data_IF_265149927762
#
_entry.id   IF_265149927762
#
_cell.length_a   1.000
_cell.length_b   1.000
_cell.length_c   1.000
_cell.angle_alpha   90.00
_cell.angle_beta   90.00
_cell.angle_gamma   90.00
#
_symmetry.space_group_name_H-M   'P 1'
#
loop_
_entity.id
_entity.type
_entity.pdbx_description
1 polymer ?
#
# COMPACT_ATOMS: atom_id res chain seq x y z
N UNK A 1 -28.57 -64.72 12.85
CA UNK A 1 -27.18 -63.71 13.11
C UNK A 1 -26.32 -63.65 11.84
N UNK A 2 -25.98 -62.33 10.69
CA UNK A 2 -25.22 -62.12 10.51
C UNK A 2 -25.60 -60.86 9.96
N UNK A 3 -24.79 -59.76 10.21
CA UNK A 3 -24.59 -58.08 9.44
C UNK A 3 -23.62 -57.92 8.45
N UNK A 4 -24.29 -57.63 7.06
CA UNK A 4 -23.16 -57.74 6.22
C UNK A 4 -23.48 -55.91 5.92
N UNK A 5 -22.09 -55.52 6.32
CA UNK A 5 -21.96 -54.41 6.38
C UNK A 5 -21.63 -52.97 5.44
N UNK A 6 -22.68 -52.17 5.32
CA UNK A 6 -22.47 -51.15 3.62
C UNK A 6 -20.97 -50.34 4.49
N UNK A 7 -20.24 -50.81 3.24
CA UNK A 7 -19.37 -49.45 2.99
C UNK A 7 -19.57 -48.29 2.76
N UNK A 8 -19.83 -47.40 3.75
CA UNK A 8 -20.46 -46.15 3.56
C UNK A 8 -18.82 -45.47 3.25
N UNK A 9 -19.11 -45.24 2.01
CA UNK A 9 -18.34 -44.24 1.23
C UNK A 9 -17.95 -42.80 1.76
N UNK A 10 -17.38 -42.73 3.23
CA UNK A 10 -17.23 -41.33 3.77
C UNK A 10 -16.40 -40.41 2.63
N UNK A 11 -17.16 -39.41 2.51
CA UNK A 11 -16.87 -38.69 1.05
C UNK A 11 -16.40 -37.45 2.41
N UNK A 12 -15.67 -37.49 3.00
CA UNK A 12 -14.49 -36.64 3.75
C UNK A 12 -14.22 -35.75 2.25
N UNK A 13 -14.71 -34.93 1.90
CA UNK A 13 -14.06 -33.79 1.35
C UNK A 13 -14.14 -32.65 2.15
N UNK A 14 -12.65 -32.46 2.80
CA UNK A 14 -12.47 -31.55 3.30
C UNK A 14 -12.39 -30.15 2.57
N UNK A 15 -13.34 -29.61 2.86
CA UNK A 15 -13.62 -28.10 2.50
C UNK A 15 -12.47 -27.65 3.01
N UNK A 16 -11.18 -27.28 3.07
CA UNK A 16 -10.10 -26.46 2.93
C UNK A 16 -11.02 -24.68 2.74
N UNK A 17 -11.61 -24.58 3.23
CA UNK A 17 -11.91 -22.98 3.09
C UNK A 17 -10.74 -22.71 3.58
N UNK A 18 -9.84 -22.55 3.08
CA UNK A 18 -9.03 -21.35 3.54
C UNK A 18 -9.29 -20.27 3.81
N UNK A 19 -9.29 -19.71 5.15
CA UNK A 19 -9.50 -18.41 5.38
C UNK A 19 -8.14 -17.60 5.41
N UNK A 20 -8.60 -17.23 4.04
CA UNK A 20 -7.76 -16.24 3.17
C UNK A 20 -7.76 -14.92 3.35
N UNK A 21 -6.69 -14.43 3.95
CA UNK A 21 -6.62 -13.13 4.04
C UNK A 21 -6.96 -11.98 3.21
N UNK A 22 -8.13 -11.50 4.11
CA UNK A 22 -9.08 -10.99 2.68
C UNK A 22 -8.57 -9.33 2.81
N UNK A 23 -7.48 -8.81 2.60
CA UNK A 23 -6.93 -7.42 1.77
C UNK A 23 -7.51 -6.60 2.75
N UNK A 24 -7.73 -6.27 4.20
CA UNK A 24 -8.29 -6.15 5.40
C UNK A 24 -8.03 -4.72 5.83
N UNK A 25 -8.60 -3.56 5.44
CA UNK A 25 -8.09 -2.38 5.77
C UNK A 25 -8.19 -2.87 7.39
N UNK A 26 -6.86 -2.11 8.30
CA UNK A 26 -6.28 -2.06 9.58
C UNK A 26 -6.50 -0.65 10.19
N UNK A 27 -6.53 -0.55 11.38
CA UNK A 27 -6.27 0.52 11.44
C UNK A 27 -5.11 0.52 12.87
N UNK A 28 -4.63 1.92 12.63
CA UNK A 28 -3.40 2.23 13.53
C UNK A 28 -3.63 2.32 15.00
N UNK A 29 -2.73 1.44 15.53
CA UNK A 29 -3.34 0.94 16.90
C UNK A 29 -2.56 2.15 17.40
N UNK A 30 -3.14 2.81 18.39
CA UNK A 30 -2.66 4.37 19.09
C UNK A 30 -1.60 3.84 20.18
N UNK A 31 -1.75 2.38 20.45
CA UNK A 31 -0.81 2.74 21.43
C UNK A 31 0.57 1.82 20.91
N UNK A 32 1.10 1.48 19.64
CA UNK A 32 2.56 1.32 19.59
C UNK A 32 2.31 2.01 18.39
N UNK A 33 1.52 2.52 17.27
CA UNK A 33 1.28 3.35 16.49
C UNK A 33 1.34 2.31 15.17
N UNK A 34 1.20 1.50 15.42
CA UNK A 34 1.37 0.56 13.77
C UNK A 34 0.51 -0.18 13.71
N UNK A 35 0.02 -1.03 12.63
CA UNK A 35 -1.01 -1.84 11.75
C UNK A 35 -0.49 -2.95 12.78
N UNK A 36 -1.65 -3.80 13.41
CA UNK A 36 -1.35 -5.26 14.19
C UNK A 36 -1.33 -6.23 13.09
N UNK A 37 -0.90 -7.44 13.00
CA UNK A 37 -0.84 -8.64 12.69
C UNK A 37 -1.58 -9.32 13.48
N UNK A 38 -2.40 -9.86 13.50
CA UNK A 38 -3.49 -10.87 14.08
C UNK A 38 -2.55 -12.17 14.69
N UNK A 39 -1.81 -12.57 13.41
CA UNK A 39 -0.91 -13.62 13.64
C UNK A 39 0.35 -14.14 14.35
N UNK A 40 0.55 -12.33 14.91
CA UNK A 40 1.77 -12.04 15.39
C UNK A 40 3.43 -12.32 14.56
N UNK A 41 3.18 -12.79 13.66
CA UNK A 41 4.30 -12.66 12.56
C UNK A 41 4.05 -11.59 11.81
N UNK A 42 4.75 -10.60 11.93
CA UNK A 42 4.73 -9.49 10.29
C UNK A 42 6.88 -9.55 10.38
N UNK A 43 6.28 -10.01 9.25
CA UNK A 43 7.47 -10.09 8.17
C UNK A 43 8.32 -8.49 8.44
N UNK A 44 9.49 -7.87 8.40
CA UNK A 44 9.72 -6.86 8.62
C UNK A 44 10.09 -6.16 7.32
N UNK A 45 9.55 -4.93 6.99
CA UNK A 45 10.06 -4.44 5.63
C UNK A 45 11.20 -3.85 5.57
N UNK A 46 12.09 -3.89 4.89
CA UNK A 46 13.92 -3.25 4.99
C UNK A 46 13.14 -2.68 4.25
N UNK A 47 13.49 -1.27 4.88
CA UNK A 47 13.89 0.22 4.45
C UNK A 47 14.94 -0.01 3.72
N UNK A 48 15.03 0.74 2.49
CA UNK A 48 15.95 0.87 1.50
C UNK A 48 16.28 2.09 1.40
N UNK A 49 15.03 3.28 1.20
CA UNK A 49 15.78 4.55 1.59
C UNK A 49 14.63 5.38 2.20
N UNK A 50 15.26 6.40 3.10
CA UNK A 50 14.77 7.06 3.97
C UNK A 50 15.25 8.28 4.23
N UNK A 51 14.92 9.37 3.30
CA UNK A 51 15.70 10.84 3.61
C UNK A 51 14.72 11.34 4.85
N UNK A 52 15.49 12.19 5.19
CA UNK A 52 14.81 13.28 6.37
C UNK A 52 13.79 14.63 5.13
N UNK A 53 12.93 14.78 5.61
CA UNK A 53 12.02 15.84 4.34
C UNK A 53 11.25 16.00 5.57
N UNK A 54 10.24 17.74 5.81
CA UNK A 54 8.97 17.61 6.23
C UNK A 54 7.78 17.04 5.20
N UNK A 55 6.79 16.91 6.14
CA UNK A 55 5.69 16.47 5.32
C UNK A 55 4.96 17.39 5.30
N UNK A 56 4.84 18.38 6.07
CA UNK A 56 4.36 19.35 5.66
C UNK A 56 3.79 20.63 4.68
N UNK A 57 5.16 20.51 3.86
CA UNK A 57 5.51 20.81 1.88
C UNK A 57 4.66 20.10 1.59
N UNK A 58 3.99 18.84 1.51
CA UNK A 58 2.79 18.51 0.96
C UNK A 58 1.25 18.81 1.24
N UNK A 59 1.31 19.76 2.25
CA UNK A 59 -0.29 20.39 2.46
C UNK A 59 -1.04 19.14 2.76
N UNK A 60 -0.74 18.23 3.79
CA UNK A 60 -1.35 17.24 3.97
C UNK A 60 -1.83 16.42 2.88
N UNK A 61 -1.59 16.33 1.84
CA UNK A 61 -1.88 15.91 0.87
C UNK A 61 -1.44 14.73 -0.02
N UNK A 62 -1.98 13.51 0.02
CA UNK A 62 -1.05 12.09 -0.62
C UNK A 62 -2.10 11.79 -1.76
N UNK A 63 -1.18 11.33 -3.15
CA UNK A 63 -1.70 10.71 -4.05
C UNK A 63 -0.74 8.99 -3.98
N UNK A 64 -2.55 8.40 -4.08
CA UNK A 64 -1.74 7.09 -3.67
C UNK A 64 -2.38 6.60 -5.68
N UNK A 65 -1.04 6.21 -6.57
CA UNK A 65 -1.29 5.69 -7.92
C UNK A 65 -1.43 4.26 -8.00
N UNK A 66 -1.08 3.39 -7.20
CA UNK A 66 -1.07 1.95 -7.17
C UNK A 66 -1.70 1.34 -5.91
N UNK A 67 -1.50 -0.09 -6.00
CA UNK A 67 -2.49 -1.07 -4.68
C UNK A 67 -3.61 -1.25 -4.90
N UNK A 68 -4.60 -0.18 -5.46
CA UNK A 68 -5.59 -1.34 -5.51
C UNK A 68 -6.66 -0.17 -4.91
N UNK A 69 -7.82 0.06 -4.39
CA UNK A 69 -8.89 -0.05 -3.57
C UNK A 69 -8.47 0.18 -2.53
N UNK A 70 -7.94 -1.01 -2.13
CA UNK A 70 -7.28 -1.53 -0.73
C UNK A 70 -6.27 -0.12 -0.19
N UNK A 71 -5.09 -0.11 -1.11
CA UNK A 71 -4.13 0.61 -0.62
C UNK A 71 -4.50 2.01 -0.92
N UNK A 72 -5.34 2.87 -1.27
CA UNK A 72 -6.19 3.91 -0.87
C UNK A 72 -6.77 3.77 0.60
N UNK A 73 -7.43 2.77 0.74
CA UNK A 73 -8.47 2.69 1.73
C UNK A 73 -7.33 2.73 3.25
N UNK A 74 -6.72 1.85 2.60
CA UNK A 74 -5.26 1.71 3.76
C UNK A 74 -4.63 2.96 4.08
N UNK A 75 -3.80 3.47 3.36
CA UNK A 75 -3.61 4.94 2.96
C UNK A 75 -4.22 6.01 3.89
N UNK A 76 -5.63 6.16 4.25
CA UNK A 76 -6.77 6.95 4.84
C UNK A 76 -6.46 6.21 5.87
N UNK A 77 -6.70 5.05 6.63
CA UNK A 77 -6.99 4.79 7.66
C UNK A 77 -5.45 4.79 8.52
N UNK A 78 -4.39 5.72 7.83
CA UNK A 78 -3.48 5.83 8.19
C UNK A 78 -3.42 7.32 9.07
N UNK A 79 -4.34 7.92 8.79
CA UNK A 79 -4.83 9.40 8.91
C UNK A 79 -3.53 10.62 9.19
N UNK A 80 -2.44 9.79 8.49
CA UNK A 80 -1.29 10.91 8.07
C UNK A 80 -1.67 12.15 7.24
N UNK A 81 -2.54 11.93 6.13
CA UNK A 81 -2.63 12.70 6.01
C UNK A 81 -4.08 13.35 5.88
N UNK A 82 -4.74 14.40 5.66
CA UNK A 82 -6.23 15.29 5.38
C UNK A 82 -6.61 14.78 4.40
N UNK A 83 -5.99 14.78 3.71
CA UNK A 83 -6.61 14.09 1.60
C UNK A 83 -5.37 13.35 0.85
N UNK A 84 -6.52 11.90 0.86
CA UNK A 84 -6.12 10.88 -0.36
C UNK A 84 -6.37 10.75 -1.28
N UNK A 85 -5.68 11.07 -2.64
CA UNK A 85 -6.00 10.84 -3.81
C UNK A 85 -6.04 10.22 -4.25
N UNK A 86 -6.70 9.33 -5.39
CA UNK A 86 -6.54 8.10 -6.61
C UNK A 86 -6.86 8.69 -7.50
N UNK A 87 -6.52 8.12 -8.55
CA UNK A 87 -6.59 8.62 -10.32
C UNK A 87 -7.81 9.28 -10.42
N UNK A 88 -8.99 9.08 -10.13
CA UNK A 88 -10.16 9.44 -10.30
C UNK A 88 -10.27 10.30 -9.91
N UNK A 89 -10.15 10.98 -8.67
CA UNK A 89 -9.65 11.89 -7.93
C UNK A 89 -9.03 13.25 -8.97
N UNK A 90 -7.84 12.68 -8.94
CA UNK A 90 -6.86 13.69 -9.98
C UNK A 90 -7.58 14.41 -11.11
N UNK A 91 -8.22 12.94 -12.14
CA UNK A 91 -8.66 13.16 -13.07
C UNK A 91 -9.89 14.43 -12.86
N UNK A 92 -11.13 13.99 -12.08
CA UNK A 92 -12.15 15.07 -11.94
C UNK A 92 -11.53 16.14 -11.11
N UNK A 93 -10.56 16.25 -10.95
CA UNK A 93 -9.85 17.82 -10.05
C UNK A 93 -9.50 18.67 -11.27
N UNK A 94 -8.46 17.73 -12.13
CA UNK A 94 -8.36 18.64 -13.61
C UNK A 94 -9.41 19.09 -14.18
N UNK A 95 -9.99 18.53 -14.67
CA UNK A 95 -11.33 18.87 -15.40
C UNK A 95 -11.77 19.95 -14.48
N UNK A 96 -12.22 19.76 -13.71
CA UNK A 96 -13.30 20.64 -12.69
C UNK A 96 -12.49 21.91 -12.26
N UNK A 97 -11.19 21.86 -12.85
CA UNK A 97 -10.13 23.68 -12.30
C UNK A 97 -9.16 23.62 -14.10
N UNK A 98 -10.15 23.04 -15.05
CA UNK A 98 -9.55 23.65 -16.51
C UNK A 98 -8.43 23.33 -16.44
N UNK A 99 -7.35 22.55 -16.02
CA UNK A 99 -6.48 22.21 -15.91
C UNK A 99 -5.95 21.10 -17.28
N UNK A 100 -6.67 21.12 -17.85
CA UNK A 100 -6.23 20.08 -19.08
C UNK A 100 -4.94 20.27 -19.95
N UNK A 101 -4.80 21.64 -20.86
CA UNK A 101 -3.84 22.19 -21.20
C UNK A 101 -2.34 22.51 -20.59
N UNK A 102 -2.82 22.50 -19.02
CA UNK A 102 -1.37 22.37 -18.14
C UNK A 102 -0.83 20.84 -17.98
N UNK A 103 -1.64 19.91 -17.30
CA UNK A 103 -1.76 18.80 -17.33
C UNK A 103 -2.39 18.10 -17.98
N UNK A 104 -1.90 17.50 -19.15
CA UNK A 104 -2.12 16.63 -20.57
C UNK A 104 -2.44 15.02 -19.78
N UNK A 105 -1.59 14.63 -19.09
CA UNK A 105 -1.28 13.51 -18.16
C UNK A 105 -1.47 13.28 -16.65
N UNK A 106 -1.71 12.41 -15.95
CA UNK A 106 -1.47 12.41 -14.63
C UNK A 106 -0.99 10.52 -14.35
N UNK A 107 -0.77 10.02 -15.36
CA UNK A 107 -0.53 8.36 -15.36
C UNK A 107 0.98 8.13 -15.68
N UNK A 108 2.04 9.25 -15.44
CA UNK A 108 3.46 9.53 -15.89
C UNK A 108 3.99 10.74 -14.98
N UNK A 109 5.38 10.62 -14.32
CA UNK A 109 6.27 11.34 -13.62
C UNK A 109 6.05 12.63 -13.98
N UNK A 110 6.27 12.84 -15.40
CA UNK A 110 6.21 14.47 -15.69
C UNK A 110 4.48 14.84 -15.24
N UNK A 111 3.69 14.24 -16.10
CA UNK A 111 2.10 14.88 -15.72
C UNK A 111 2.29 15.05 -14.35
N UNK A 112 2.58 14.57 -13.32
CA UNK A 112 2.46 14.42 -11.69
C UNK A 112 3.32 15.97 -11.62
N UNK A 113 4.27 16.03 -12.24
CA UNK A 113 5.23 17.05 -11.54
C UNK A 113 4.60 18.72 -11.91
N UNK A 114 3.88 18.41 -13.05
CA UNK A 114 3.13 19.71 -13.65
C UNK A 114 1.94 19.88 -12.69
N UNK A 115 1.04 18.95 -12.65
CA UNK A 115 -0.04 19.31 -11.56
C UNK A 115 0.72 19.61 -10.19
N UNK A 116 1.43 19.17 -9.89
CA UNK A 116 2.04 19.28 -8.37
C UNK A 116 2.63 20.81 -8.10
N UNK A 117 2.43 21.67 -9.54
CA UNK A 117 3.27 22.87 -9.50
C UNK A 117 1.96 23.87 -10.44
N UNK A 118 1.27 23.12 -10.61
CA UNK A 118 0.36 24.35 -11.16
C UNK A 118 -1.35 24.10 -10.38
N UNK A 119 -1.27 22.92 -9.16
CA UNK A 119 -2.86 23.24 -8.61
C UNK A 119 -2.16 22.72 -7.48
N UNK A 120 -1.59 22.22 -6.76
CA UNK A 120 -0.79 22.16 -5.26
C UNK A 120 0.32 20.82 -5.00
N UNK A 121 1.47 21.54 -3.95
CA UNK A 121 1.82 20.24 -3.53
C UNK A 121 1.26 19.06 -3.09
N UNK A 122 1.54 17.60 -3.26
CA UNK A 122 1.53 16.38 -2.37
C UNK A 122 2.64 15.53 -2.84
N UNK A 123 2.41 14.56 -1.68
CA UNK A 123 3.10 13.06 -1.96
C UNK A 123 2.95 12.34 -2.53
N UNK A 124 3.91 11.77 -3.81
CA UNK A 124 3.03 11.08 -4.64
C UNK A 124 3.77 9.30 -4.02
N UNK A 125 2.59 8.38 -3.45
CA UNK A 125 3.00 6.83 -3.24
C UNK A 125 2.42 6.20 -4.33
N UNK A 126 3.42 5.02 -4.67
CA UNK A 126 2.95 3.70 -5.13
C UNK A 126 3.87 2.49 -4.77
N UNK A 127 2.81 1.36 -5.19
CA UNK A 127 3.62 0.28 -4.90
C UNK A 127 3.93 -0.59 -6.69
N UNK A 128 5.33 -1.79 -6.38
CA UNK A 128 5.69 -1.51 -7.42
C UNK A 128 6.41 -3.48 -6.94
N UNK A 129 6.32 -3.99 -8.09
CA UNK A 129 6.76 -5.43 -7.66
C UNK A 129 8.13 -5.69 -8.50
N UNK A 130 9.36 -5.49 -7.88
CA UNK A 130 10.09 -6.32 -8.49
C UNK A 130 10.72 -8.01 -8.20
N UNK A 131 11.74 -7.81 -9.07
CA UNK A 131 12.80 -9.13 -9.00
C UNK A 131 13.94 -8.60 -8.55
N UNK A 132 14.49 -9.27 -7.22
CA UNK A 132 15.91 -9.42 -7.07
C UNK A 132 16.81 -10.97 -6.99
N UNK A 133 17.45 -10.81 -7.73
CA UNK A 133 18.33 -12.35 -7.93
C UNK A 133 17.03 -13.51 -7.71
N UNK A 134 16.43 -13.50 -8.23
CA UNK A 134 15.20 -14.44 -8.70
C UNK A 134 13.88 -14.28 -8.00
N UNK A 135 14.22 -13.62 -6.88
CA UNK A 135 12.98 -13.48 -5.64
C UNK A 135 11.92 -12.35 -5.73
N UNK A 136 11.05 -12.48 -5.82
CA UNK A 136 9.73 -11.40 -5.93
C UNK A 136 9.79 -10.44 -4.71
N UNK A 137 9.73 -9.57 -4.72
CA UNK A 137 8.86 -8.44 -3.86
C UNK A 137 8.38 -7.21 -4.13
N UNK A 138 7.44 -7.02 -2.72
CA UNK A 138 6.67 -5.73 -2.97
C UNK A 138 7.40 -4.42 -2.40
N UNK A 139 7.82 -3.61 -3.34
CA UNK A 139 8.16 -1.82 -2.75
C UNK A 139 7.03 -1.15 -2.31
N UNK A 140 6.91 0.11 -1.44
CA UNK A 140 6.37 0.81 -1.22
C UNK A 140 7.58 1.89 -1.32
N UNK A 141 7.33 3.10 -2.40
CA UNK A 141 8.01 4.25 -2.72
C UNK A 141 6.94 5.28 -2.55
N UNK A 142 7.81 6.55 -1.96
CA UNK A 142 7.33 7.92 -1.72
C UNK A 142 8.36 8.72 -2.16
N UNK A 143 7.73 9.61 -3.38
CA UNK A 143 8.22 10.55 -4.26
C UNK A 143 7.53 11.95 -4.31
N UNK A 144 8.54 12.96 -4.07
CA UNK A 144 8.19 13.68 -4.47
C UNK A 144 7.97 14.89 -6.10
N UNK A 145 7.10 14.76 -6.25
CA UNK A 145 6.38 15.35 -7.68
C UNK A 145 6.77 16.00 -8.54
N UNK A 146 7.25 17.45 -7.37
CA UNK A 146 7.95 18.36 -7.86
C UNK A 146 9.06 18.06 -8.65
N UNK A 147 10.24 17.35 -8.38
CA UNK A 147 12.18 17.05 -8.78
C UNK A 147 11.85 15.28 -8.75
N UNK A 148 10.95 15.17 -8.70
CA UNK A 148 10.90 13.23 -9.08
C UNK A 148 11.72 12.69 -7.53
N UNK A 149 11.94 13.16 -6.66
CA UNK A 149 13.12 12.78 -5.98
C UNK A 149 12.26 11.91 -4.85
N UNK A 150 12.88 10.48 -4.89
CA UNK A 150 12.69 9.57 -4.39
C UNK A 150 12.92 10.03 -2.68
N UNK A 151 12.20 10.00 -2.01
CA UNK A 151 11.56 10.16 -0.46
C UNK A 151 12.18 9.09 0.38
N UNK A 152 11.06 7.99 -0.15
CA UNK A 152 10.89 6.86 0.77
C UNK A 152 11.00 5.63 0.43
N UNK A 153 11.46 4.66 0.50
CA UNK A 153 11.37 2.84 -0.35
C UNK A 153 11.86 2.20 0.87
N UNK A 154 10.31 1.15 0.95
CA UNK A 154 10.88 -0.30 1.88
C UNK A 154 10.19 -1.19 0.92
N UNK A 155 10.76 -2.25 1.04
CA UNK A 155 10.03 -3.64 0.45
C UNK A 155 10.06 -5.06 0.90
N UNK A 156 9.34 -5.43 0.46
CA UNK A 156 8.75 -6.73 1.64
C UNK A 156 9.21 -8.18 0.18
N UNK A 157 10.27 -9.07 1.02
CA UNK A 157 10.02 -10.25 0.26
C UNK A 157 8.25 -10.84 0.14
N UNK A 158 7.99 -11.45 -1.14
CA UNK A 158 6.81 -12.04 -1.05
C UNK A 158 6.76 -13.42 -1.47
N UNK A 159 6.73 -13.89 -0.21
CA UNK A 159 6.57 -15.69 -0.17
C UNK A 159 5.46 -15.79 -0.30
N UNK A 160 5.16 -16.46 -1.41
CA UNK A 160 3.90 -17.21 -2.48
C UNK A 160 3.58 -18.68 -1.77
N UNK A 161 5.01 -19.50 -0.64
CA UNK A 161 4.84 -20.92 -0.55
C UNK A 161 4.24 -21.14 0.64
N UNK A 162 4.88 -20.11 1.87
CA UNK A 162 4.71 -20.53 3.42
C UNK A 162 4.12 -19.32 4.09
N UNK A 163 4.18 -18.16 3.92
CA UNK A 163 3.68 -16.96 4.20
C UNK A 163 2.94 -16.75 4.00
N UNK A 164 2.54 -16.40 2.34
CA UNK A 164 1.72 -16.35 1.41
C UNK A 164 1.59 -14.64 1.52
N UNK A 165 1.58 -14.15 0.20
CA UNK A 165 1.16 -12.83 -0.04
C UNK A 165 -0.20 -12.39 0.46
N UNK A 166 -0.05 -11.44 1.36
CA UNK A 166 -1.49 -11.21 2.21
C UNK A 166 -1.20 -9.53 2.10
N UNK A 167 -2.29 -8.96 3.11
CA UNK A 167 -2.43 -7.72 4.21
C UNK A 167 -1.15 -7.65 5.19
N UNK A 168 -0.91 -8.85 5.75
CA UNK A 168 -0.29 -9.59 7.12
C UNK A 168 1.18 -9.12 6.82
N UNK A 169 1.34 -9.91 5.58
CA UNK A 169 2.87 -10.36 5.60
C UNK A 169 3.17 -9.56 4.51
N UNK A 170 2.61 -9.15 3.75
CA UNK A 170 3.61 -8.12 2.61
C UNK A 170 2.83 -7.07 2.46
N UNK A 171 1.71 -6.05 3.48
CA UNK A 171 1.28 -4.75 3.23
C UNK A 171 1.53 -3.80 4.44
N UNK A 172 0.78 -4.34 5.55
CA UNK A 172 0.87 -4.10 6.98
C UNK A 172 2.61 -3.92 6.93
N UNK A 173 3.25 -4.30 7.17
CA UNK A 173 5.07 -4.39 6.54
C UNK A 173 5.73 -3.19 6.37
N UNK A 174 5.22 -2.63 4.84
CA UNK A 174 5.45 -1.73 4.38
C UNK A 174 4.95 -0.42 4.77
N UNK A 175 3.42 -0.41 5.45
CA UNK A 175 2.39 0.71 5.78
C UNK A 175 3.36 1.23 7.19
N UNK A 176 3.25 0.18 7.70
CA UNK A 176 4.00 0.90 9.00
C UNK A 176 5.75 1.20 8.94
N UNK A 177 6.28 0.60 8.21
CA UNK A 177 7.90 1.36 7.98
C UNK A 177 7.56 2.72 7.79
N UNK A 178 6.55 2.86 6.45
CA UNK A 178 5.76 4.78 6.30
C UNK A 178 5.20 4.98 7.38
N UNK A 179 4.76 4.74 7.98
CA UNK A 179 4.01 5.32 9.13
C UNK A 179 4.92 5.86 9.76
N UNK A 180 6.18 4.89 10.59
CA UNK A 180 7.47 4.95 10.76
C UNK A 180 7.92 6.33 10.65
N UNK A 181 8.74 6.32 9.48
CA UNK A 181 9.37 7.09 8.13
C UNK A 181 8.70 8.71 8.12
N UNK A 182 6.63 8.67 8.00
CA UNK A 182 6.05 9.99 8.52
C UNK A 182 6.21 10.61 9.56
N UNK A 183 6.20 10.35 10.61
CA UNK A 183 6.54 10.44 11.89
C UNK A 183 7.02 11.20 12.69
N UNK A 184 8.39 10.62 11.78
CA UNK A 184 9.98 11.03 12.04
C UNK A 184 10.02 12.58 11.83
N UNK A 185 9.19 12.81 10.67
CA UNK A 185 8.96 13.76 9.19
C UNK A 185 7.65 14.94 9.33
N UNK A 186 7.50 15.50 10.67
CA UNK A 186 6.16 16.43 10.21
C UNK A 186 5.98 17.12 9.22
#
# INVERSE_FOLDING_TARGET
>A
MRKIATPLLLSTLMLLAACGTQMKVADVDPSTGALKSDKGTVTKATVVTAKPTSLAKFGGTVFVSSGGEYGINQMKATNLFTEVLNFDDLQKLIVSKNLQDKVPSVGEPIGLSRLSKVYKPFLWVNFKRINKENKPYLQMIATNPENLEELFLAEVYLDFIWAGVNDQNSRYPLYNAFIEWARKNP
#
